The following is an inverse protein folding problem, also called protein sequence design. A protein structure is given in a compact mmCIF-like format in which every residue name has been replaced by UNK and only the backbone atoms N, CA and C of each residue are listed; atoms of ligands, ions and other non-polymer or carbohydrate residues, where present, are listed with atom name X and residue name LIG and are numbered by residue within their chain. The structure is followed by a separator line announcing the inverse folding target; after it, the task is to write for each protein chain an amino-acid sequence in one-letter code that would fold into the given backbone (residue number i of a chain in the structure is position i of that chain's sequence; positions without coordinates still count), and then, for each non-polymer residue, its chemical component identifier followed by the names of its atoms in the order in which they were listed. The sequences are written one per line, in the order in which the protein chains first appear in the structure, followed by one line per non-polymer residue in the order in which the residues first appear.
data_IF_703232301265
#
_entry.id   IF_703232301265
#
_cell.length_a   1.000
_cell.length_b   1.000
_cell.length_c   1.000
_cell.angle_alpha   90.00
_cell.angle_beta   90.00
_cell.angle_gamma   90.00
#
_symmetry.space_group_name_H-M   'P 1'
#
loop_
_entity.id
_entity.type
_entity.pdbx_description
1 polymer ?
#
# COMPACT_ATOMS: atom_id res chain seq x y z
N UNK A 1 9.77 -14.62 -10.77
CA UNK A 1 9.82 -15.08 -9.39
C UNK A 1 8.07 -16.18 -9.56
N UNK A 2 7.27 -15.30 -9.76
CA UNK A 2 6.12 -16.27 -9.81
C UNK A 2 6.28 -17.41 -10.57
N UNK A 3 6.68 -17.76 -11.81
CA UNK A 3 6.59 -18.87 -12.51
C UNK A 3 7.73 -19.83 -12.09
N UNK A 4 8.87 -19.28 -11.35
CA UNK A 4 9.53 -20.55 -10.44
C UNK A 4 8.86 -20.90 -9.39
N UNK A 5 7.92 -20.08 -8.35
CA UNK A 5 7.46 -20.70 -7.37
C UNK A 5 6.15 -21.33 -7.57
N UNK A 6 5.34 -21.37 -8.81
CA UNK A 6 4.43 -22.17 -9.41
C UNK A 6 5.06 -23.55 -9.56
N UNK A 7 6.14 -23.30 -10.59
CA UNK A 7 7.12 -24.58 -11.23
C UNK A 7 7.33 -25.85 -10.24
N UNK A 8 7.94 -24.69 -8.95
CA UNK A 8 8.58 -25.43 -7.60
C UNK A 8 7.44 -26.09 -6.88
N UNK A 9 6.14 -25.50 -6.73
CA UNK A 9 5.27 -25.66 -5.70
C UNK A 9 5.67 -24.75 -4.44
N UNK A 10 6.46 -23.90 -4.24
CA UNK A 10 6.91 -22.82 -3.81
C UNK A 10 6.15 -21.65 -3.04
N UNK A 11 5.41 -21.72 -1.96
CA UNK A 11 4.80 -20.70 -1.85
C UNK A 11 5.90 -19.19 -1.33
N UNK A 12 5.69 -18.09 -2.20
CA UNK A 12 5.62 -17.00 -2.23
C UNK A 12 5.08 -15.74 -1.69
N UNK A 13 5.60 -14.89 -0.58
CA UNK A 13 4.78 -14.18 -0.15
C UNK A 13 5.43 -12.66 -0.05
N UNK A 14 5.02 -11.60 0.24
CA UNK A 14 5.65 -10.21 0.19
C UNK A 14 4.83 -9.98 1.63
N UNK A 15 5.94 -9.48 2.24
CA UNK A 15 5.75 -8.74 3.78
C UNK A 15 6.28 -7.15 3.94
N UNK A 16 4.84 -6.51 3.86
CA UNK A 16 5.11 -4.97 4.55
C UNK A 16 4.75 -5.05 5.63
N UNK A 17 5.20 -3.69 6.11
CA UNK A 17 4.91 -3.09 7.39
C UNK A 17 2.99 -3.04 7.53
N UNK A 18 3.09 -2.47 6.68
CA UNK A 18 1.19 -2.23 6.46
C UNK A 18 0.07 -3.09 6.64
N UNK A 19 0.83 -4.31 6.26
CA UNK A 19 0.08 -6.06 6.66
C UNK A 19 -0.68 -5.83 7.57
N UNK A 20 0.72 -5.52 8.92
CA UNK A 20 0.26 -6.35 10.17
C UNK A 20 -0.54 -4.98 11.09
N UNK A 21 -1.11 -3.80 10.36
CA UNK A 21 -1.85 -3.23 10.84
C UNK A 21 -3.08 -3.54 10.95
N UNK A 22 -3.63 -4.01 12.37
CA UNK A 22 -5.36 -3.51 12.77
C UNK A 22 -6.44 -2.78 11.89
N UNK A 23 -5.82 -1.91 12.23
CA UNK A 23 -7.28 -0.95 11.34
C UNK A 23 -6.76 -1.04 9.97
N UNK A 24 -5.82 -1.73 9.19
CA UNK A 24 -6.22 -1.99 7.83
C UNK A 24 -7.18 -2.79 7.57
N UNK A 25 -7.16 -4.14 8.28
CA UNK A 25 -8.05 -5.03 8.33
C UNK A 25 -9.46 -5.19 8.88
N UNK A 26 -9.45 -4.63 9.89
CA UNK A 26 -10.88 -3.71 10.17
C UNK A 26 -11.35 -3.08 8.79
N UNK A 27 -10.85 -1.95 8.71
CA UNK A 27 -11.24 -1.08 7.31
C UNK A 27 -11.93 -1.99 6.23
N UNK A 28 -10.78 -3.14 5.92
CA UNK A 28 -11.74 -4.22 5.21
C UNK A 28 -12.68 -4.42 5.04
N UNK A 29 -12.90 -5.19 6.60
CA UNK A 29 -14.16 -6.28 7.07
C UNK A 29 -15.39 -5.37 7.23
N UNK A 30 -15.03 -3.54 7.65
CA UNK A 30 -16.14 -2.45 7.50
C UNK A 30 -16.82 -2.44 6.37
N UNK A 31 -15.61 -2.36 5.06
CA UNK A 31 -15.90 -2.00 3.46
C UNK A 31 -16.77 -2.99 3.02
N UNK A 32 -16.05 -4.47 2.92
CA UNK A 32 -16.15 -5.51 2.28
C UNK A 32 -17.15 -6.53 2.67
N UNK A 33 -17.20 -6.50 3.86
CA UNK A 33 -18.21 -7.63 5.08
C UNK A 33 -19.71 -7.01 5.38
N UNK A 34 -19.24 -5.69 5.76
CA UNK A 34 -20.42 -5.22 6.23
C UNK A 34 -20.83 -3.73 5.51
N UNK A 35 -20.40 -3.45 4.25
CA UNK A 35 -21.03 -2.53 3.36
C UNK A 35 -20.73 -1.40 4.04
N UNK A 36 -20.19 -0.74 5.04
CA UNK A 36 -20.23 0.12 5.89
C UNK A 36 -20.18 1.45 5.18
N UNK A 37 -19.55 1.80 4.11
CA UNK A 37 -19.63 3.11 3.31
C UNK A 37 -20.20 2.77 1.79
N UNK A 38 -20.29 1.72 1.53
CA UNK A 38 -20.73 1.14 0.08
C UNK A 38 -19.50 0.79 -1.03
N UNK A 39 -20.04 0.69 -1.88
CA UNK A 39 -19.02 1.00 -3.43
C UNK A 39 -17.60 1.73 -3.24
N UNK A 40 -16.49 1.35 -3.20
CA UNK A 40 -15.37 2.45 -2.97
C UNK A 40 -15.50 3.13 -4.03
N UNK A 41 -15.18 4.45 -4.01
CA UNK A 41 -14.64 5.60 -4.93
C UNK A 41 -13.24 6.21 -5.25
N UNK A 42 -12.99 6.14 -3.85
CA UNK A 42 -11.69 7.06 -3.85
C UNK A 42 -10.83 6.39 -3.06
N UNK A 43 -9.58 6.02 -3.07
CA UNK A 43 -8.62 5.81 -1.66
C UNK A 43 -7.27 6.91 -1.84
N UNK A 44 -6.85 7.33 -0.72
CA UNK A 44 -5.36 7.99 -0.67
C UNK A 44 -4.81 7.71 0.37
N UNK A 45 -3.71 6.88 0.53
CA UNK A 45 -2.80 6.65 1.31
C UNK A 45 -1.81 7.40 1.05
N UNK A 46 -0.69 7.47 2.50
CA UNK A 46 0.12 8.60 2.90
C UNK A 46 0.93 7.40 3.58
N UNK A 47 2.38 7.72 3.10
CA UNK A 47 3.42 6.69 3.62
C UNK A 47 4.78 7.27 3.62
N UNK A 48 5.30 8.43 4.68
CA UNK A 48 6.38 8.78 4.41
C UNK A 48 7.33 9.17 5.94
N UNK A 49 8.00 9.38 5.93
CA UNK A 49 9.11 10.21 6.91
C UNK A 49 9.79 11.01 6.09
N UNK A 50 10.74 11.45 7.18
CA UNK A 50 11.87 12.61 7.24
C UNK A 50 12.98 12.01 5.92
N UNK A 51 13.25 10.82 5.59
CA UNK A 51 13.88 10.03 4.69
C UNK A 51 14.98 9.11 5.54
N UNK A 52 14.99 7.83 4.49
CA UNK A 52 16.00 6.77 5.56
C UNK A 52 17.28 7.38 5.82
N UNK A 53 18.11 8.58 5.44
CA UNK A 53 19.38 8.66 6.04
C UNK A 53 19.05 9.48 7.39
N UNK A 54 18.46 9.99 7.26
CA UNK A 54 17.89 11.49 8.40
C UNK A 54 17.59 10.14 9.24
N UNK A 55 16.88 8.95 9.15
CA UNK A 55 16.04 8.39 10.32
C UNK A 55 17.26 7.37 10.77
N UNK A 56 18.56 7.20 10.51
CA UNK A 56 19.82 6.60 10.65
C UNK A 56 19.39 4.82 10.40
N UNK A 57 18.71 4.78 9.23
CA UNK A 57 19.04 2.95 8.76
C UNK A 57 20.01 2.75 8.50
N UNK A 58 20.50 1.50 8.58
CA UNK A 58 22.34 1.07 8.43
C UNK A 58 22.47 1.47 7.10
N UNK A 59 23.93 1.55 7.14
CA UNK A 59 24.54 1.98 5.71
C UNK A 59 24.54 0.94 4.47
N UNK A 60 24.12 -0.18 4.53
CA UNK A 60 24.38 -1.52 3.66
C UNK A 60 22.39 -1.51 3.21
N UNK A 61 21.53 -1.29 4.15
CA UNK A 61 20.50 -1.22 3.72
C UNK A 61 19.63 0.21 3.17
N UNK A 62 20.54 1.57 3.13
CA UNK A 62 20.38 2.51 2.69
C UNK A 62 21.09 2.31 1.01
N UNK A 63 22.59 1.78 1.27
CA UNK A 63 23.19 1.99 -0.09
C UNK A 63 22.49 0.32 -1.18
N UNK A 64 21.29 0.42 -0.79
CA UNK A 64 20.54 -0.74 -1.49
C UNK A 64 19.59 0.20 -1.81
N UNK A 65 18.81 0.69 -0.78
CA UNK A 65 17.40 1.30 -0.97
C UNK A 65 17.50 2.44 -2.25
N UNK A 66 18.65 3.75 -1.99
CA UNK A 66 19.06 4.48 -2.77
C UNK A 66 19.51 4.30 -4.20
N UNK A 67 19.79 3.10 -4.37
CA UNK A 67 20.49 2.71 -5.83
C UNK A 67 19.05 2.47 -6.71
N UNK A 68 19.42 2.85 -7.73
CA UNK A 68 18.44 2.68 -8.61
C UNK A 68 18.60 1.44 -9.17
N UNK A 69 19.43 0.98 -9.25
CA UNK A 69 19.30 -0.63 -10.33
C UNK A 69 18.74 -1.58 -9.20
N UNK A 70 19.27 -1.35 -7.72
CA UNK A 70 18.85 -2.32 -6.50
C UNK A 70 17.91 -2.56 -6.37
N UNK A 71 17.10 -0.98 -5.86
CA UNK A 71 15.54 -0.74 -5.57
C UNK A 71 14.59 -0.71 -6.79
N UNK A 72 15.69 0.40 -8.40
CA UNK A 72 14.05 0.58 -9.00
C UNK A 72 13.77 1.67 -8.56
N UNK A 73 13.85 2.41 -8.05
CA UNK A 73 13.43 3.96 -7.39
C UNK A 73 14.14 4.48 -6.18
N UNK A 74 13.76 5.25 -5.72
CA UNK A 74 13.53 5.96 -4.05
C UNK A 74 12.07 6.15 -3.60
N UNK A 75 11.63 7.03 -3.11
CA UNK A 75 10.23 6.75 -2.68
C UNK A 75 8.99 6.51 -3.41
N UNK A 76 8.97 6.15 -4.41
CA UNK A 76 8.23 5.84 -5.53
C UNK A 76 8.13 4.19 -5.11
N UNK A 77 9.07 3.84 -5.05
CA UNK A 77 9.44 2.34 -4.65
C UNK A 77 9.03 2.08 -3.04
N UNK A 78 9.86 2.76 -2.32
CA UNK A 78 9.98 2.07 -1.17
C UNK A 78 8.51 2.67 -0.54
N UNK A 79 7.92 3.73 -0.76
CA UNK A 79 6.75 4.12 0.44
C UNK A 79 5.41 3.69 -1.46
N UNK A 80 5.64 3.53 -2.44
CA UNK A 80 4.78 3.60 -3.34
C UNK A 80 4.11 2.04 -3.30
N UNK A 81 5.06 0.92 -2.62
CA UNK A 81 4.57 -0.53 -2.54
C UNK A 81 3.66 -0.33 -1.51
N UNK A 82 3.46 0.46 -0.12
CA UNK A 82 2.32 0.09 0.83
C UNK A 82 1.13 0.29 -0.07
N UNK A 83 1.28 1.39 -0.90
CA UNK A 83 0.11 2.25 -1.32
C UNK A 83 -0.65 1.26 -2.45
N UNK A 84 0.64 0.76 -3.57
CA UNK A 84 0.06 -0.48 -4.58
C UNK A 84 -0.57 -1.59 -4.11
N UNK A 85 -0.31 -2.14 -2.70
CA UNK A 85 -0.46 -3.37 -1.91
C UNK A 85 -1.84 -3.27 -1.21
N UNK A 86 -2.25 -2.14 -1.11
CA UNK A 86 -3.52 -2.18 -0.33
C UNK A 86 -4.34 -1.52 -1.09
N UNK A 87 -3.85 -0.67 -1.95
CA UNK A 87 -4.99 -0.70 -3.06
C UNK A 87 -5.54 -1.74 -3.68
N UNK A 88 -4.91 -2.71 -4.55
CA UNK A 88 -5.06 -3.86 -4.56
C UNK A 88 -5.81 -5.01 -4.00
N UNK A 89 -5.32 -4.75 -2.63
CA UNK A 89 -6.26 -5.64 -1.71
C UNK A 89 -7.75 -4.97 -1.53
N UNK A 90 -7.91 -3.94 -1.38
CA UNK A 90 -9.00 -3.22 -1.26
C UNK A 90 -9.70 -3.54 -2.56
N UNK A 91 -9.31 -3.62 -3.79
CA UNK A 91 -9.57 -4.07 -4.66
C UNK A 91 -9.97 -5.30 -5.37
N UNK A 92 -9.67 -6.18 -4.11
CA UNK A 92 -9.63 -7.61 -4.54
C UNK A 92 -8.99 -8.38 -5.42
N UNK A 93 -7.78 -7.69 -6.05
CA UNK A 93 -6.85 -8.19 -6.58
C UNK A 93 -7.62 -8.08 -8.54
N UNK A 94 -8.50 -6.67 -8.63
CA UNK A 94 -8.66 -6.33 -9.48
C UNK A 94 -7.75 -5.37 -10.41
N UNK A 95 -7.25 -5.56 -11.39
CA UNK A 95 -6.24 -4.57 -12.16
C UNK A 95 -6.94 -3.36 -12.67
N UNK A 96 -5.98 -2.47 -12.30
CA UNK A 96 -5.60 -0.76 -13.19
C UNK A 96 -6.28 -1.01 -14.25
N UNK A 97 -6.58 0.29 -14.59
CA UNK A 97 -7.05 0.42 -15.84
C UNK A 97 -5.80 1.65 -16.53
N UNK A 98 -5.40 1.95 -15.25
CA UNK A 98 -4.31 3.29 -15.98
C UNK A 98 -3.25 3.31 -14.39
N UNK A 99 -2.29 3.92 -14.76
CA UNK A 99 -1.34 4.54 -13.69
C UNK A 99 -0.63 5.94 -14.34
N UNK A 100 -0.44 7.05 -13.84
CA UNK A 100 0.48 7.98 -13.38
C UNK A 100 1.11 8.01 -12.14
N UNK A 101 2.27 9.04 -12.38
CA UNK A 101 3.10 9.23 -11.44
C UNK A 101 3.77 10.28 -11.96
N UNK A 102 4.41 11.26 -10.68
CA UNK A 102 5.37 12.31 -10.81
C UNK A 102 6.34 11.74 -9.34
N UNK A 103 7.49 12.20 -10.23
CA UNK A 103 8.70 12.33 -8.76
C UNK A 103 9.12 13.27 -9.13
N UNK A 104 9.68 13.47 -7.81
CA UNK A 104 11.06 14.57 -7.25
C UNK A 104 12.09 14.11 -6.54
N UNK A 105 13.55 14.83 -6.80
CA UNK A 105 14.65 14.96 -6.39
C UNK A 105 14.64 16.06 -5.09
N UNK A 106 14.04 16.24 -4.38
CA UNK A 106 14.25 17.52 -3.18
C UNK A 106 15.03 17.44 -2.67
N UNK A 107 16.11 16.51 -2.23
CA UNK A 107 17.15 16.87 -1.49
C UNK A 107 18.33 15.82 -1.89
N UNK A 108 18.89 16.72 -3.86
CA UNK A 108 19.26 16.01 -4.31
C UNK A 108 21.02 15.51 -3.94
N UNK A 109 21.13 16.33 -2.89
CA UNK A 109 22.46 16.57 -1.69
C UNK A 109 22.64 15.30 -1.08
N UNK A 110 21.26 14.53 -0.75
CA UNK A 110 21.38 13.55 -0.01
C UNK A 110 21.27 11.99 -0.63
N UNK A 111 20.16 12.45 -1.49
CA UNK A 111 19.97 11.13 -2.80
C UNK A 111 19.82 11.46 -4.66
N UNK A 112 21.27 11.39 -4.47
CA UNK A 112 21.79 12.37 -5.91
C UNK A 112 20.71 11.27 -6.95
N UNK A 113 20.76 10.24 -6.62
CA UNK A 113 20.45 9.38 -7.91
C UNK A 113 18.64 8.31 -7.98
N UNK A 114 17.97 8.97 -7.11
CA UNK A 114 16.80 8.38 -6.78
C UNK A 114 15.67 9.54 -6.13
N UNK A 115 14.39 9.09 -6.70
CA UNK A 115 13.28 10.36 -6.14
C UNK A 115 13.27 9.92 -4.46
N UNK A 116 12.77 11.01 -3.90
CA UNK A 116 12.58 11.32 -2.50
C UNK A 116 11.12 11.93 -2.19
N UNK A 117 11.01 12.40 -3.32
CA UNK A 117 8.91 13.07 -3.47
C UNK A 117 8.38 12.05 -4.50
N UNK A 118 7.41 11.31 -4.29
CA UNK A 118 6.45 10.60 -5.36
C UNK A 118 4.91 10.47 -5.14
N UNK A 119 4.02 10.47 -5.96
CA UNK A 119 2.30 10.61 -6.07
C UNK A 119 2.45 9.79 -7.29
N UNK A 120 1.09 9.14 -7.12
CA UNK A 120 1.04 7.87 -7.78
C UNK A 120 -0.49 7.62 -7.82
N UNK A 121 -0.82 8.04 -8.77
CA UNK A 121 -2.69 7.74 -8.84
C UNK A 121 -3.28 6.59 -10.23
N UNK A 122 -3.80 6.00 -9.33
CA UNK A 122 -4.01 4.47 -10.32
C UNK A 122 -5.71 4.75 -10.40
N UNK A 123 -5.96 4.23 -11.66
CA UNK A 123 -7.50 4.32 -12.32
C UNK A 123 -7.75 2.75 -12.54
N UNK A 124 -9.39 3.00 -11.63
CA UNK A 124 -10.19 1.66 -11.87
C UNK A 124 -11.22 2.28 -12.66
N UNK A 125 -12.34 1.29 -13.09
CA UNK A 125 -13.27 1.68 -14.02
C UNK A 125 -14.36 2.68 -13.31
N UNK A 126 -14.52 1.96 -11.76
CA UNK A 126 -15.13 3.06 -10.22
C UNK A 126 -14.53 3.52 -9.57
N UNK A 127 -13.44 3.38 -9.43
CA UNK A 127 -12.49 4.15 -8.34
C UNK A 127 -11.33 4.61 -8.83
N UNK A 128 -10.51 5.40 -7.86
CA UNK A 128 -9.17 5.77 -7.99
C UNK A 128 -8.28 6.02 -6.97
N UNK A 129 -7.14 5.24 -6.99
CA UNK A 129 -6.15 5.69 -5.76
C UNK A 129 -5.28 6.94 -5.75
N UNK A 130 -4.81 7.39 -5.19
CA UNK A 130 -3.91 8.70 -4.84
C UNK A 130 -2.86 7.76 -3.79
N UNK A 131 -1.78 7.61 -4.05
CA UNK A 131 -0.25 7.43 -3.13
C UNK A 131 0.25 7.95 -3.32
N UNK A 132 0.62 8.67 -1.91
CA UNK A 132 2.12 9.77 -1.60
C UNK A 132 3.15 9.63 -0.94
N UNK A 133 4.16 8.99 -1.45
CA UNK A 133 5.08 8.58 -0.93
C UNK A 133 6.40 9.32 -1.13
N UNK A 134 6.75 9.60 0.62
CA UNK A 134 7.74 11.05 0.87
C UNK A 134 9.19 10.95 1.54
N UNK A 135 10.31 11.30 1.30
CA UNK A 135 11.32 10.96 2.82
C UNK A 135 11.32 12.26 3.02
N UNK A 136 10.17 13.27 2.50
CA UNK A 136 10.54 14.57 2.94
C UNK A 136 9.59 15.15 4.33
N UNK A 137 9.05 14.16 4.71
CA UNK A 137 7.74 14.60 6.07
C UNK A 137 8.49 15.14 7.09
N UNK A 138 8.13 16.19 8.01
CA UNK A 138 8.89 16.09 9.46
C UNK A 138 8.56 14.65 10.04
N UNK A 139 7.46 14.42 10.12
CA UNK A 139 6.93 13.35 11.15
C UNK A 139 6.77 11.97 9.92
N UNK A 140 6.50 10.86 10.28
CA UNK A 140 6.16 9.76 9.77
C UNK A 140 4.84 9.95 10.14
N UNK A 141 4.37 9.06 8.67
CA UNK A 141 2.75 9.21 8.64
C UNK A 141 2.66 7.65 8.04
N UNK A 142 1.23 6.88 7.95
CA UNK A 142 1.45 6.05 7.25
C UNK A 142 0.04 5.46 7.71
N UNK A 143 -0.99 6.00 7.09
CA UNK A 143 -2.41 6.11 6.72
C UNK A 143 -3.24 6.19 5.49
N UNK A 144 -4.48 5.24 5.94
CA UNK A 144 -5.34 5.51 4.39
C UNK A 144 -6.64 6.28 5.14
N UNK A 145 -6.83 6.86 3.35
CA UNK A 145 -8.66 6.98 3.32
C UNK A 145 -8.98 6.34 2.69
N UNK A 146 -10.33 5.90 3.00
CA UNK A 146 -11.06 5.12 2.12
C UNK A 146 -12.20 5.91 1.58
N UNK A 147 -12.94 6.50 0.80
CA UNK A 147 -13.97 6.80 0.52
C UNK A 147 -14.80 6.17 -0.25
N UNK A 148 -16.05 5.82 -0.43
CA UNK A 148 -17.00 4.92 -0.61
C UNK A 148 -18.43 5.74 -0.96
N UNK A 149 -18.88 5.52 -1.64
CA UNK A 149 -20.70 5.74 -2.13
C UNK A 149 -21.21 6.60 -0.85
N UNK A 150 -21.37 5.95 0.57
CA UNK A 150 -22.65 6.24 1.36
C UNK A 150 -21.43 6.43 2.58
N UNK A 151 -20.43 6.81 2.38
CA UNK A 151 -19.51 6.98 3.38
C UNK A 151 -17.78 6.91 3.44
N UNK A 152 -16.94 6.99 4.91
CA UNK A 152 -15.32 7.29 4.53
C UNK A 152 -15.14 6.76 5.55
N UNK A 153 -13.83 6.48 6.02
CA UNK A 153 -12.99 5.21 6.49
C UNK A 153 -11.61 6.07 6.69
N UNK A 154 -11.05 7.03 7.52
CA UNK A 154 -9.84 6.98 8.07
C UNK A 154 -8.88 5.97 8.96
N UNK A 155 -8.15 5.55 8.62
CA UNK A 155 -7.74 4.28 9.21
C UNK A 155 -5.67 4.46 9.25
N UNK A 156 -5.44 4.37 10.42
CA UNK A 156 -3.92 4.53 10.52
C UNK A 156 -3.20 3.40 11.64
N UNK A 157 -1.83 3.73 12.04
CA UNK A 157 -1.55 2.29 13.04
C UNK A 157 -2.27 2.50 14.14
N UNK A 158 -2.88 3.80 14.54
CA UNK A 158 -3.20 3.86 15.85
C UNK A 158 -4.61 2.47 16.43
N UNK A 159 -4.64 2.40 17.96
CA UNK A 159 -6.18 1.91 18.43
C UNK A 159 -7.25 2.42 17.78
N UNK A 160 -7.42 3.37 16.87
CA UNK A 160 -8.72 3.58 16.54
C UNK A 160 -8.61 4.16 15.46
N UNK A 161 -10.06 3.77 14.61
CA UNK A 161 -10.25 4.60 13.19
C UNK A 161 -11.73 5.42 13.50
N UNK A 162 -11.49 6.67 12.03
CA UNK A 162 -12.51 7.21 12.26
C UNK A 162 -13.34 6.56 11.06
N UNK A 163 -14.88 6.85 11.17
CA UNK A 163 -15.61 6.41 10.14
C UNK A 163 -16.85 7.28 10.33
N UNK A 164 -17.50 8.13 9.18
CA UNK A 164 -18.63 8.40 8.10
C UNK A 164 -19.76 7.03 7.87
N UNK A 165 -20.81 7.23 8.35
CA UNK A 165 -21.65 6.99 7.70
C UNK A 165 -23.28 7.55 6.85
N UNK A 166 -23.57 7.23 5.76
CA UNK A 166 -24.51 7.53 5.12
C UNK A 166 -24.74 8.99 4.23
N UNK A 167 -25.24 9.48 3.61
CA UNK A 167 -25.24 10.51 2.97
C UNK A 167 -25.03 12.28 3.52
N UNK A 168 -25.93 13.11 3.11
CA UNK A 168 -26.04 14.90 3.20
C UNK A 168 -26.05 14.78 4.42
N UNK A 169 -27.62 14.02 5.36
CA UNK A 169 -27.90 14.30 6.37
C UNK A 169 -27.31 12.90 7.61
N UNK A 170 -25.75 12.97 7.22
CA UNK A 170 -25.33 11.63 7.70
C UNK A 170 -25.17 12.20 8.69
N UNK A 171 -24.96 10.85 9.91
CA UNK A 171 -24.23 10.71 11.31
C UNK A 171 -23.32 11.60 11.37
N UNK A 172 -22.65 11.83 12.75
CA UNK A 172 -21.72 12.38 12.65
C UNK A 172 -20.56 11.43 12.73
N UNK A 173 -19.24 11.91 12.73
CA UNK A 173 -17.95 10.79 12.54
C UNK A 173 -17.67 10.16 13.82
N UNK A 174 -17.59 9.23 13.30
CA UNK A 174 -17.39 8.05 14.64
C UNK A 174 -16.32 7.62 14.67
N UNK A 175 -15.29 7.66 16.21
CA UNK A 175 -14.23 7.41 16.41
C UNK A 175 -14.90 5.55 16.82
N UNK A 176 -13.82 4.77 16.07
CA UNK A 176 -14.30 3.27 16.14
C UNK A 176 -12.92 2.32 16.45
N UNK A 177 -12.66 1.58 17.72
CA UNK A 177 -11.85 0.71 18.49
C UNK A 177 -11.44 0.16 17.36
N UNK A 178 -9.91 -0.06 17.27
CA UNK A 178 -9.25 -1.07 16.02
C UNK A 178 -8.73 -2.64 17.08
N UNK A 179 -9.88 -3.60 16.83
CA UNK A 179 -9.58 -4.98 17.86
C UNK A 179 -7.81 -5.19 17.22
N UNK A 180 -6.69 -5.89 18.25
CA UNK A 180 -5.94 -5.98 17.73
C UNK A 180 -6.24 -7.22 16.78
N UNK A 181 -5.04 -8.20 16.10
CA UNK A 181 -4.92 -8.58 15.15
C UNK A 181 -4.61 -9.88 15.79
N UNK A 182 -5.36 -11.01 15.74
CA UNK A 182 -5.14 -12.35 16.32
C UNK A 182 -4.03 -13.18 15.51
N UNK A 183 -3.52 -13.97 16.11
CA UNK A 183 -2.42 -15.14 15.83
C UNK A 183 -3.48 -16.24 14.21
N UNK A 184 -2.91 -16.19 13.85
CA UNK A 184 -1.55 -16.12 13.55
C UNK A 184 -1.09 -14.69 12.55
N UNK A 185 -2.11 -14.04 12.66
CA UNK A 185 -2.46 -12.36 11.45
C UNK A 185 -1.70 -11.29 12.90
N UNK A 186 -1.24 -11.78 13.50
CA UNK A 186 -0.46 -11.03 14.75
C UNK A 186 0.76 -9.91 13.80
N UNK A 187 1.61 -11.20 13.55
CA UNK A 187 3.12 -10.97 13.52
C UNK A 187 3.28 -12.28 12.25
N UNK A 188 4.35 -11.53 11.30
CA UNK A 188 4.87 -12.01 9.56
C UNK A 188 5.57 -13.34 9.67
N UNK A 189 6.47 -13.69 10.96
CA UNK A 189 6.69 -15.10 11.02
C UNK A 189 6.15 -16.26 11.45
N UNK A 190 5.08 -15.63 12.45
CA UNK A 190 3.98 -16.62 13.03
C UNK A 190 2.74 -16.89 11.55
N UNK A 191 2.57 -16.12 10.77
CA UNK A 191 1.80 -16.16 9.54
C UNK A 191 2.30 -16.93 8.51
N UNK A 192 3.76 -16.27 8.15
CA UNK A 192 4.46 -17.42 7.14
C UNK A 192 4.39 -18.94 7.45
N UNK A 193 4.50 -18.82 8.96
CA UNK A 193 4.73 -20.48 9.16
C UNK A 193 3.56 -21.19 9.35
N UNK A 194 2.55 -20.51 9.26
CA UNK A 194 0.81 -21.22 9.07
C UNK A 194 1.06 -21.26 7.87
N UNK A 195 1.48 -20.41 7.04
CA UNK A 195 1.13 -20.67 5.86
C UNK A 195 1.97 -21.89 4.86
N UNK A 196 3.28 -22.35 5.31
CA UNK A 196 3.94 -23.05 5.28
C UNK A 196 3.57 -24.10 5.31
N UNK A 197 2.99 -24.32 7.09
CA UNK A 197 2.56 -25.27 7.28
C UNK A 197 1.18 -25.95 6.48
N UNK A 198 0.63 -25.23 5.90
CA UNK A 198 -0.81 -25.61 4.98
C UNK A 198 -1.91 -25.03 5.98
N UNK A 199 -1.81 -24.18 7.02
CA UNK A 199 -3.19 -23.99 8.16
C UNK A 199 -3.72 -22.90 7.77
N UNK A 200 -3.39 -21.65 7.30
CA UNK A 200 -3.50 -20.92 6.54
C UNK A 200 -3.37 -20.68 5.01
N UNK A 201 -4.35 -20.24 3.93
CA UNK A 201 -4.29 -20.23 2.54
C UNK A 201 -4.04 -18.60 2.41
N UNK A 202 -3.22 -18.67 1.79
CA UNK A 202 -2.57 -17.17 1.58
C UNK A 202 -3.44 -16.89 -0.01
N UNK A 203 -4.28 -16.59 -0.27
CA UNK A 203 -5.04 -16.08 -1.78
C UNK A 203 -5.11 -14.94 -2.25
N UNK A 204 -5.70 -14.46 -0.87
CA UNK A 204 -6.00 -12.65 -1.27
C UNK A 204 -5.82 -12.18 -0.42
N UNK A 205 -4.69 -12.34 0.59
CA UNK A 205 -4.28 -11.20 1.62
C UNK A 205 -3.50 -10.27 1.11
N UNK A 206 -2.62 -9.46 1.73
CA UNK A 206 -1.95 -8.25 1.58
C UNK A 206 -0.42 -9.14 1.42
N UNK A 207 -0.11 -10.40 1.88
CA UNK A 207 1.27 -10.98 1.62
C UNK A 207 0.83 -11.76 0.42
N UNK A 208 -0.25 -11.98 -0.40
CA UNK A 208 -0.58 -13.48 -0.90
C UNK A 208 -0.02 -12.92 -2.50
N UNK A 209 0.64 -13.80 -3.51
CA UNK A 209 1.10 -13.49 -4.66
C UNK A 209 0.17 -12.87 -5.11
N UNK A 210 -0.63 -13.52 -5.19
CA UNK A 210 -1.44 -13.04 -6.32
C UNK A 210 -2.15 -11.22 -6.06
N UNK A 211 -1.94 -10.31 -4.79
CA UNK A 211 -2.15 -9.05 -5.09
C UNK A 211 -1.14 -8.65 -5.14
N UNK A 212 0.47 -9.11 -4.80
CA UNK A 212 1.30 -8.54 -5.46
C UNK A 212 1.92 -8.73 -6.52
N UNK A 213 1.13 -9.37 -7.21
CA UNK A 213 1.31 -9.37 -8.54
C UNK A 213 0.22 -8.05 -9.16
N UNK A 214 -0.46 -7.67 -8.82
CA UNK A 214 -1.20 -6.56 -8.93
C UNK A 214 -0.49 -5.02 -8.64
N UNK A 215 0.26 -5.19 -7.22
CA UNK A 215 0.68 -4.21 -6.57
C UNK A 215 2.27 -3.87 -7.28
N UNK A 216 3.06 -4.88 -7.92
CA UNK A 216 4.18 -5.17 -8.49
C UNK A 216 4.25 -4.26 -10.32
N UNK A 217 3.06 -4.61 -10.82
CA UNK A 217 2.19 -4.06 -12.20
C UNK A 217 2.10 -2.95 -12.25
N UNK A 218 1.47 -2.35 -11.02
CA UNK A 218 1.06 -1.37 -10.80
C UNK A 218 2.54 -0.14 -10.50
N UNK A 219 3.69 -0.16 -9.67
CA UNK A 219 4.63 -0.22 -9.11
C UNK A 219 5.24 -0.02 -10.58
N UNK A 220 5.80 -0.75 -11.24
CA UNK A 220 6.60 -0.60 -12.82
C UNK A 220 5.55 0.59 -13.81
N UNK A 221 4.21 0.23 -13.73
CA UNK A 221 3.98 1.21 -14.75
C UNK A 221 3.69 2.53 -13.89
N UNK A 222 3.93 2.43 -12.40
CA UNK A 222 4.63 4.17 -12.06
C UNK A 222 5.48 4.75 -12.51
N UNK A 223 6.70 3.91 -12.19
CA UNK A 223 7.91 3.95 -12.96
C UNK A 223 8.23 4.54 -14.27
N UNK A 224 7.98 3.90 -14.88
CA UNK A 224 7.63 4.05 -16.28
C UNK A 224 6.82 5.38 -16.75
N UNK A 225 5.26 5.97 -15.76
CA UNK A 225 4.63 6.90 -15.88
C UNK A 225 5.51 8.09 -15.55
N UNK A 226 6.32 8.36 -14.74
CA UNK A 226 6.98 9.48 -14.08
C UNK A 226 8.50 9.38 -14.98
N UNK A 227 9.11 8.36 -15.36
CA UNK A 227 10.00 8.57 -16.15
C UNK A 227 9.46 9.16 -17.74
N UNK A 228 8.71 9.32 -17.83
CA UNK A 228 7.86 9.45 -19.63
C UNK A 228 7.13 10.84 -19.75
N UNK A 229 6.92 11.36 -18.21
CA UNK A 229 5.31 11.97 -18.15
C UNK A 229 4.34 11.69 -18.83
N UNK A 230 4.13 10.87 -18.72
CA UNK A 230 3.02 10.38 -19.66
C UNK A 230 2.42 9.02 -18.65
N UNK A 231 0.70 8.94 -18.79
CA UNK A 231 -0.07 8.01 -18.17
C UNK A 231 0.09 6.32 -18.76
N UNK A 232 0.25 5.38 -18.10
CA UNK A 232 0.55 4.25 -18.85
C UNK A 232 -0.96 3.35 -18.36
N UNK A 233 -1.14 3.24 -19.72
CA UNK A 233 -2.51 1.92 -20.39
C UNK A 233 -2.20 0.86 -19.55
N UNK A 234 -2.90 0.23 -18.92
CA UNK A 234 -2.77 -0.99 -18.20
C UNK A 234 -3.79 -2.42 -19.51
N UNK A 235 -3.20 -3.04 -19.90
CA UNK A 235 -4.54 -3.61 -20.78
C UNK A 235 -4.45 -5.39 -20.15
#
# INVERSE_FOLDING_TARGET
MEALAKKHNIQLLTNYETTWYASNHQAYEMIHEQNAIGEIRKVVIHDGHRGPKEIGVSKEFLSWLADPVKNGGGAIIDFGCYGADIMAWLMKGERPTSVTAITQTIKPEIYPNVDDEATIIVTYPKAQGIFQGSWNWPFDRKDIEVYGKTGYIFADKSAQMTVRKGDRNALPEEKVAVKPLETPMNDAFTYFAAVARGQVKSENDLGSLKINMVAMEILDAAVKSSKTGKTVVLK
#
